data_IF_015015541038
#
_entry.id   IF_015015541038
#
_cell.length_a   1.000
_cell.length_b   1.000
_cell.length_c   1.000
_cell.angle_alpha   90.00
_cell.angle_beta   90.00
_cell.angle_gamma   90.00
#
_symmetry.space_group_name_H-M   'P 1'
#
loop_
_entity.id
_entity.type
_entity.pdbx_description
1 polymer ?
#
# COMPACT_ATOMS: atom_id res chain seq x y z
N UNK A 1 -5.36 9.96 -4.49
CA UNK A 1 -4.68 10.43 -5.37
C UNK A 1 -3.33 11.26 -4.54
N UNK A 2 -2.20 10.95 -4.58
CA UNK A 2 -1.45 11.17 -3.94
C UNK A 2 0.18 11.64 -4.18
N UNK A 3 0.04 12.99 -4.43
CA UNK A 3 1.09 13.43 -5.46
C UNK A 3 0.99 12.64 -6.75
N UNK A 4 2.23 12.22 -7.24
CA UNK A 4 1.71 11.26 -8.54
C UNK A 4 1.26 9.88 -8.57
N UNK A 5 1.56 9.35 -7.01
CA UNK A 5 0.58 8.14 -6.44
C UNK A 5 -0.73 7.96 -6.95
N UNK A 6 -0.91 7.04 -8.03
CA UNK A 6 -1.94 7.21 -8.05
C UNK A 6 -2.38 5.61 -8.62
N UNK A 7 -4.04 5.28 -7.60
CA UNK A 7 -4.64 4.07 -8.08
C UNK A 7 -5.79 4.42 -8.43
N UNK A 8 -6.24 3.22 -9.21
CA UNK A 8 -7.77 2.63 -10.18
C UNK A 8 -8.26 1.68 -9.10
N UNK A 9 -9.71 1.73 -8.62
CA UNK A 9 -9.89 0.19 -8.33
C UNK A 9 -11.70 0.63 -8.51
N UNK A 10 -12.13 -0.55 -8.81
CA UNK A 10 -13.55 -1.28 -9.08
C UNK A 10 -13.65 -2.82 -8.69
N UNK A 11 -14.82 -2.51 -8.07
CA UNK A 11 -15.64 -3.68 -7.20
C UNK A 11 -16.67 -3.68 -7.93
N UNK A 12 -16.97 -4.74 -7.78
CA UNK A 12 -17.67 -5.97 -8.52
C UNK A 12 -17.74 -7.59 -8.11
N UNK A 13 -18.52 -8.61 -8.46
CA UNK A 13 -18.68 -10.07 -8.30
C UNK A 13 -17.99 -10.70 -9.30
N UNK A 14 -18.12 -10.16 -10.58
CA UNK A 14 -17.52 -11.46 -11.61
C UNK A 14 -16.31 -10.43 -12.29
N UNK A 15 -15.47 -10.97 -12.39
CA UNK A 15 -13.79 -10.44 -12.94
C UNK A 15 -14.09 -10.15 -14.26
N UNK A 16 -14.97 -11.17 -14.78
CA UNK A 16 -14.98 -10.84 -16.16
C UNK A 16 -15.23 -9.55 -17.09
N UNK A 17 -16.04 -8.90 -16.01
CA UNK A 17 -17.16 -7.29 -16.15
C UNK A 17 -16.33 -6.50 -15.71
N UNK A 18 -14.78 -6.28 -14.11
CA UNK A 18 -14.55 -5.57 -13.50
C UNK A 18 -12.90 -6.01 -14.62
N UNK A 19 -12.26 -6.21 -14.82
CA UNK A 19 -11.29 -5.94 -15.82
C UNK A 19 -11.68 -5.57 -17.20
N UNK A 20 -12.20 -5.81 -17.94
CA UNK A 20 -12.82 -4.60 -19.27
C UNK A 20 -12.85 -3.23 -18.35
N UNK A 21 -13.92 -3.22 -17.26
CA UNK A 21 -14.02 -1.85 -16.65
C UNK A 21 -13.15 -1.08 -16.64
N UNK A 22 -12.34 -1.37 -16.00
CA UNK A 22 -10.82 -1.40 -15.56
C UNK A 22 -9.73 -0.56 -16.77
N UNK A 23 -9.84 -1.58 -17.53
CA UNK A 23 -9.00 -0.99 -18.53
C UNK A 23 -9.71 -0.22 -19.53
N UNK A 24 -10.80 0.18 -19.62
CA UNK A 24 -11.71 1.37 -20.05
C UNK A 24 -11.54 2.35 -19.40
N UNK A 25 -11.27 2.46 -17.95
CA UNK A 25 -11.07 3.90 -16.95
C UNK A 25 -9.14 3.95 -17.21
N UNK A 26 -8.93 3.05 -17.25
CA UNK A 26 -6.93 2.91 -17.54
C UNK A 26 -6.52 4.36 -18.71
N UNK A 27 -7.50 3.66 -19.93
CA UNK A 27 -7.56 4.33 -21.29
C UNK A 27 -7.90 5.34 -21.31
N UNK A 28 -9.11 6.00 -20.24
CA UNK A 28 -9.62 7.61 -20.23
C UNK A 28 -8.94 8.18 -19.73
N UNK A 29 -7.83 7.32 -18.07
CA UNK A 29 -6.87 8.13 -17.77
C UNK A 29 -5.41 8.60 -18.59
N UNK A 30 -5.56 7.54 -19.02
CA UNK A 30 -3.85 7.44 -20.22
C UNK A 30 -4.24 9.13 -21.24
N UNK A 31 -5.18 9.09 -21.64
CA UNK A 31 -6.27 9.95 -22.52
C UNK A 31 -6.08 11.52 -21.77
N UNK A 32 -6.49 11.36 -20.54
CA UNK A 32 -6.54 12.42 -19.45
C UNK A 32 -4.47 12.72 -19.28
N UNK A 33 -4.34 12.16 -18.77
CA UNK A 33 -2.55 12.19 -19.10
C UNK A 33 -1.82 13.30 -20.25
N UNK A 34 -2.29 12.53 -21.16
CA UNK A 34 -1.39 12.78 -22.78
C UNK A 34 -2.27 14.22 -22.76
N UNK A 35 -3.24 14.50 -22.99
CA UNK A 35 -4.00 15.99 -23.00
C UNK A 35 -2.68 16.86 -21.70
N UNK A 36 -2.59 16.73 -20.95
CA UNK A 36 -2.16 17.56 -19.80
C UNK A 36 -0.05 17.55 -19.65
N UNK A 37 0.19 16.79 -21.01
CA UNK A 37 1.60 16.13 -21.22
C UNK A 37 2.38 15.70 -20.33
N UNK A 38 1.54 14.55 -19.90
CA UNK A 38 1.68 13.47 -18.93
C UNK A 38 1.84 12.11 -19.24
N UNK A 39 2.68 11.00 -18.91
CA UNK A 39 2.38 9.53 -19.66
C UNK A 39 3.06 8.43 -18.30
N UNK A 40 2.16 7.98 -18.01
CA UNK A 40 1.76 7.00 -17.48
C UNK A 40 3.10 5.67 -17.60
N UNK A 41 3.43 5.31 -16.37
CA UNK A 41 5.23 4.07 -16.73
C UNK A 41 4.05 2.69 -16.73
N UNK A 42 3.56 2.60 -17.72
CA UNK A 42 2.87 1.04 -17.55
C UNK A 42 3.91 -0.09 -17.19
N UNK A 43 5.72 -0.30 -16.87
CA UNK A 43 6.41 -1.49 -17.21
C UNK A 43 6.60 -1.35 -15.17
N UNK A 44 5.89 0.25 -14.26
CA UNK A 44 6.12 0.51 -13.05
C UNK A 44 4.61 0.16 -12.90
N UNK A 45 3.60 0.26 -13.58
CA UNK A 45 2.42 -0.02 -13.09
C UNK A 45 2.23 -1.70 -12.60
N UNK A 46 1.13 -1.90 -11.33
CA UNK A 46 1.15 -3.03 -11.51
C UNK A 46 -0.60 -3.28 -11.23
N UNK A 47 -0.98 -4.46 -11.45
CA UNK A 47 -2.70 -4.87 -11.10
C UNK A 47 -2.83 -5.83 -9.82
N UNK A 48 -3.56 -5.26 -8.53
CA UNK A 48 -3.60 -5.83 -7.80
C UNK A 48 -5.15 -6.57 -7.55
N UNK A 49 -5.07 -8.18 -7.72
CA UNK A 49 -7.06 -8.62 -7.72
C UNK A 49 -6.97 -8.97 -6.10
N UNK A 50 -7.89 -8.40 -5.16
CA UNK A 50 -8.17 -8.74 -4.30
C UNK A 50 -9.65 -9.44 -4.51
N UNK A 51 -9.29 -10.46 -3.53
CA UNK A 51 -10.95 -11.22 -3.47
C UNK A 51 -10.77 -12.64 -2.39
N UNK A 52 -11.73 -12.89 -1.98
CA UNK A 52 -11.39 -13.82 -1.07
C UNK A 52 -11.59 -15.72 -1.71
N UNK A 53 -11.82 -15.44 -2.75
CA UNK A 53 -11.83 -16.76 -4.00
C UNK A 53 -10.50 -16.83 -4.42
N UNK A 54 -9.75 -18.22 -4.60
CA UNK A 54 -8.79 -18.15 -5.48
C UNK A 54 -8.48 -17.90 -7.01
N UNK A 55 -10.20 -17.55 -7.65
CA UNK A 55 -10.18 -17.03 -9.05
C UNK A 55 -9.13 -16.43 -9.48
N UNK A 56 -8.53 -16.58 -10.84
CA UNK A 56 -7.41 -16.40 -11.40
C UNK A 56 -8.10 -14.87 -12.10
N UNK A 57 -7.74 -13.69 -11.68
CA UNK A 57 -8.46 -12.76 -12.76
C UNK A 57 -8.06 -12.83 -14.08
N UNK A 58 -9.05 -12.46 -15.39
CA UNK A 58 -8.88 -11.94 -16.61
C UNK A 58 -7.45 -10.82 -16.57
N UNK A 59 -6.11 -11.52 -17.56
CA UNK A 59 -5.16 -10.37 -17.90
C UNK A 59 -5.94 -9.06 -18.19
N UNK A 60 -5.31 -7.83 -17.02
CA UNK A 60 -5.54 -6.45 -17.96
C UNK A 60 -4.29 -5.57 -18.58
N UNK A 61 -4.67 -5.44 -19.80
CA UNK A 61 -3.23 -4.73 -19.94
C UNK A 61 -3.21 -2.82 -20.33
N UNK A 62 -2.40 -2.29 -20.15
CA UNK A 62 -2.62 -1.07 -20.06
C UNK A 62 -1.25 -0.35 -21.41
N UNK A 63 -1.29 0.56 -21.83
CA UNK A 63 -0.85 1.12 -22.53
C UNK A 63 0.56 0.15 -23.52
N UNK A 64 -0.19 -0.79 -24.16
CA UNK A 64 0.27 -1.97 -24.78
C UNK A 64 0.93 -3.17 -24.27
N UNK A 65 1.04 -2.82 -22.39
CA UNK A 65 1.75 -4.04 -21.83
C UNK A 65 0.51 -4.77 -21.01
N UNK A 66 0.84 -5.93 -20.89
CA UNK A 66 0.02 -6.90 -19.77
C UNK A 66 0.64 -6.69 -18.78
N UNK A 67 -0.57 -6.09 -17.54
CA UNK A 67 0.06 -5.60 -16.28
C UNK A 67 0.33 -6.36 -15.26
N UNK A 68 1.60 -7.05 -14.48
CA UNK A 68 1.78 -7.91 -13.73
C UNK A 68 0.57 -7.75 -12.56
N UNK A 69 0.19 -9.06 -12.29
CA UNK A 69 -0.73 -8.75 -11.38
C UNK A 69 0.77 -9.19 -9.57
N UNK A 70 -0.04 -8.16 -8.62
CA UNK A 70 0.85 -8.23 -7.56
C UNK A 70 0.23 -8.46 -6.22
N UNK A 71 0.52 -9.85 -5.08
CA UNK A 71 -0.34 -10.13 -4.25
C UNK A 71 0.16 -9.45 -2.70
N UNK A 72 1.19 -8.12 -3.11
CA UNK A 72 1.19 -7.58 -1.99
C UNK A 72 2.06 -5.87 -2.78
N UNK A 73 0.97 -5.01 -2.18
CA UNK A 73 0.98 -3.68 -2.91
C UNK A 73 1.56 -2.76 -1.26
N UNK A 74 2.69 -1.93 -1.52
CA UNK A 74 3.09 -0.72 -0.54
C UNK A 74 2.57 0.52 -1.36
N UNK A 75 1.09 1.01 -0.61
CA UNK A 75 0.94 2.20 -0.80
C UNK A 75 0.73 3.53 0.38
N UNK A 76 1.60 4.05 0.39
CA UNK A 76 2.35 5.30 1.20
C UNK A 76 2.21 5.02 2.72
N UNK A 77 3.06 3.91 2.59
CA UNK A 77 3.43 3.37 3.83
C UNK A 77 2.49 1.84 4.63
N UNK A 78 1.33 1.90 3.66
CA UNK A 78 0.71 0.64 3.88
C UNK A 78 0.74 -0.27 3.22
N UNK A 79 0.56 -1.50 3.50
CA UNK A 79 0.93 -3.14 2.86
C UNK A 79 -0.45 -3.49 2.73
N UNK A 80 -0.99 -3.26 1.64
CA UNK A 80 -1.91 -4.41 1.07
C UNK A 80 -2.11 -5.37 0.76
N UNK A 81 -2.56 -7.02 1.19
CA UNK A 81 -1.93 -7.91 0.42
C UNK A 81 -3.44 -8.12 -0.51
N UNK A 82 -3.39 -9.53 -1.50
CA UNK A 82 -5.07 -10.07 -2.18
C UNK A 82 -5.72 -10.54 -1.30
N UNK A 83 -5.53 -10.75 0.28
CA UNK A 83 -6.37 -11.40 0.62
C UNK A 83 -6.96 -10.55 1.65
N UNK A 84 -6.88 -9.34 2.08
CA UNK A 84 -7.03 -8.27 3.07
C UNK A 84 -6.60 -8.94 4.92
N UNK A 85 -5.62 -9.54 4.94
CA UNK A 85 -5.29 -9.83 5.85
C UNK A 85 -4.65 -9.25 6.90
N UNK A 86 -3.76 -8.17 6.23
CA UNK A 86 -2.53 -7.29 6.77
C UNK A 86 -1.86 -7.99 7.84
N UNK A 87 -1.40 -9.14 7.33
CA UNK A 87 -0.48 -9.81 7.79
C UNK A 87 0.91 -8.97 7.71
N UNK A 88 1.07 -9.21 6.54
CA UNK A 88 2.42 -8.59 6.08
C UNK A 88 2.87 -7.05 6.58
N UNK A 89 1.61 -6.32 6.53
CA UNK A 89 1.52 -4.74 7.00
C UNK A 89 1.91 -4.72 8.39
N UNK A 90 1.13 -6.19 9.30
CA UNK A 90 1.12 -5.80 11.01
C UNK A 90 2.61 -6.58 11.44
N UNK A 91 3.38 -7.37 10.60
CA UNK A 91 3.93 -7.99 10.34
C UNK A 91 5.34 -7.05 10.54
N UNK A 92 5.66 -5.85 9.67
CA UNK A 92 6.40 -5.11 8.87
C UNK A 92 6.46 -3.78 10.55
N UNK A 93 5.18 -3.32 10.69
CA UNK A 93 5.06 -2.91 11.57
C UNK A 93 5.88 -3.50 12.86
N UNK A 94 5.11 -4.56 13.22
CA UNK A 94 5.87 -5.10 14.66
C UNK A 94 7.49 -5.18 14.86
N UNK A 95 7.77 -5.61 13.07
CA UNK A 95 9.22 -5.39 13.54
C UNK A 95 10.20 -4.04 13.67
N UNK A 96 9.27 -2.90 13.11
CA UNK A 96 10.07 -1.74 13.23
C UNK A 96 9.86 -1.21 14.19
N UNK A 97 8.50 -1.73 15.16
CA UNK A 97 8.28 -0.97 16.52
C UNK A 97 9.44 -1.63 17.48
N UNK A 98 9.90 -3.06 17.35
CA UNK A 98 10.13 -3.96 18.36
C UNK A 98 11.94 -3.14 18.31
N UNK A 99 12.20 -3.08 16.82
CA UNK A 99 13.89 -2.54 16.91
C UNK A 99 14.15 -0.74 17.39
N UNK A 100 12.81 0.34 17.45
CA UNK A 100 12.50 1.03 18.20
C UNK A 100 12.68 1.21 19.45
N UNK A 101 11.94 -0.02 20.01
CA UNK A 101 11.75 0.03 21.67
C UNK A 101 12.89 -0.51 22.11
N UNK A 102 13.89 -1.47 20.97
CA UNK A 102 14.95 -2.02 21.88
C UNK A 102 16.45 -0.60 21.71
N UNK A 103 16.14 -0.06 20.63
CA UNK A 103 16.76 1.55 20.67
C UNK A 103 16.44 2.58 22.14
N UNK A 104 14.68 2.51 22.08
CA UNK A 104 14.40 3.42 23.33
C UNK A 104 14.63 2.49 24.66
N UNK A 105 15.07 1.27 25.10
CA UNK A 105 15.54 0.72 26.36
C UNK A 105 17.18 0.72 25.98
N UNK A 106 17.73 0.55 25.21
CA UNK A 106 19.28 0.71 25.05
C UNK A 106 19.56 2.23 25.82
N UNK A 107 18.91 3.22 25.63
CA UNK A 107 18.82 4.85 25.89
C UNK A 107 18.51 4.99 27.26
N UNK A 108 17.33 3.83 27.97
CA UNK A 108 17.16 4.09 29.06
C UNK A 108 18.02 3.58 30.12
N UNK A 109 19.61 3.05 29.62
CA UNK A 109 20.41 2.88 30.74
C UNK A 109 21.21 3.82 30.88
N UNK A 110 21.12 5.04 29.70
CA UNK A 110 22.27 6.21 30.13
C UNK A 110 21.08 7.52 30.34
N UNK A 111 20.27 7.26 30.15
CA UNK A 111 19.32 8.81 30.55
C UNK A 111 18.39 7.95 31.39
N UNK A 112 18.35 9.06 32.39
CA UNK A 112 17.17 8.26 34.07
C UNK A 112 16.00 9.02 33.95
N UNK A 113 16.50 10.23 33.39
CA UNK A 113 14.54 11.20 33.21
C UNK A 113 13.58 10.22 32.55
N UNK A 114 12.94 9.94 33.07
CA UNK A 114 11.65 8.83 32.87
C UNK A 114 10.39 9.69 32.22
N UNK A 115 10.36 11.11 31.84
CA UNK A 115 9.22 11.56 31.71
C UNK A 115 9.71 12.30 30.25
N UNK A 116 11.29 12.53 29.79
CA UNK A 116 11.84 12.64 28.52
C UNK A 116 11.97 11.17 27.80
N UNK A 117 11.88 10.12 28.40
CA UNK A 117 11.63 8.50 27.46
C UNK A 117 10.77 8.44 27.68
N UNK A 118 9.56 9.13 27.93
CA UNK A 118 7.87 8.75 27.07
C UNK A 118 7.93 9.58 26.70
N UNK A 119 8.51 10.68 25.98
CA UNK A 119 8.21 11.91 25.44
C UNK A 119 9.38 11.51 23.98
N UNK A 120 9.73 10.71 23.97
CA UNK A 120 10.55 10.20 22.91
C UNK A 120 10.00 8.78 22.43
N UNK A 121 9.31 8.02 23.13
CA UNK A 121 8.40 7.17 22.75
C UNK A 121 6.78 7.19 21.94
N UNK A 122 6.46 8.61 22.48
CA UNK A 122 5.33 8.84 22.21
C UNK A 122 5.74 9.83 20.73
N UNK A 123 6.57 10.35 20.73
CA UNK A 123 6.88 11.15 19.84
C UNK A 123 7.41 10.28 18.05
N UNK A 124 8.22 9.13 18.58
CA UNK A 124 8.86 8.48 17.32
C UNK A 124 8.30 7.13 17.54
N UNK A 125 8.18 6.09 18.75
CA UNK A 125 7.55 4.74 18.47
C UNK A 125 5.85 4.76 18.02
N UNK A 126 5.30 5.39 19.41
CA UNK A 126 4.05 5.47 19.36
C UNK A 126 3.43 5.67 17.48
N UNK A 127 3.73 7.22 17.23
CA UNK A 127 3.24 7.19 15.66
C UNK A 127 3.25 6.23 14.87
N UNK A 128 4.35 5.22 14.39
CA UNK A 128 4.65 4.26 13.60
C UNK A 128 3.55 3.45 14.01
N UNK A 129 3.40 2.97 15.04
CA UNK A 129 2.72 1.66 15.93
C UNK A 129 1.23 1.94 15.75
N UNK A 130 1.08 3.11 16.12
CA UNK A 130 -0.55 3.59 15.42
C UNK A 130 -0.97 4.17 13.77
N UNK A 131 0.17 4.07 12.96
CA UNK A 131 -0.21 4.21 11.73
C UNK A 131 -1.05 3.10 11.48
N UNK A 132 -1.88 3.66 10.42
CA UNK A 132 -3.31 2.96 9.92
C UNK A 132 -3.94 2.01 10.88
N UNK A 133 -3.51 2.56 12.02
CA UNK A 133 -5.21 1.53 12.84
C UNK A 133 -5.85 1.64 12.83
N UNK A 134 -7.10 2.66 12.11
CA UNK A 134 -8.48 2.10 11.88
C UNK A 134 -8.98 1.34 10.73
N UNK A 135 -7.72 1.20 9.78
CA UNK A 135 -7.95 0.52 8.50
C UNK A 135 -7.92 -1.08 8.88
N UNK A 136 -7.63 -2.15 9.88
CA UNK A 136 -7.20 -3.32 10.17
C UNK A 136 -7.94 -3.37 11.53
#
# INVERSE_FOLDING_TARGET
VYADDTMLYRTGKDPALICPAIEKDLRIAAKWADIWGMRFNANKTVAMYISRTTATPPPITFAGATLEYSHEHRHLGFILDSALSFHAHVNALTRKGVTEVFLLRRLSYKVKDRDLLLKIYKMYVRPHLEYASPTW
#
